data_IF_946228117156
#
_entry.id   IF_946228117156
#
_cell.length_a   1.000
_cell.length_b   1.000
_cell.length_c   1.000
_cell.angle_alpha   90.00
_cell.angle_beta   90.00
_cell.angle_gamma   90.00
#
_symmetry.space_group_name_H-M   'P 1'
#
loop_
_entity.id
_entity.type
_entity.pdbx_description
1 polymer ?
#
# COMPACT_ATOMS: atom_id res chain seq x y z
N UNK A 1 3.10 6.95 3.11
CA UNK A 1 3.82 6.64 4.69
C UNK A 1 5.28 6.19 4.34
N UNK A 2 6.26 7.11 4.63
CA UNK A 2 7.70 6.23 4.39
C UNK A 2 7.58 4.94 5.04
N UNK A 3 8.54 3.54 4.83
CA UNK A 3 9.02 2.84 5.29
C UNK A 3 10.20 2.31 5.21
N UNK A 4 10.85 2.18 5.82
CA UNK A 4 12.54 1.15 5.92
C UNK A 4 12.46 0.36 4.96
N UNK A 5 12.70 0.00 4.05
CA UNK A 5 12.98 -1.16 3.26
C UNK A 5 13.98 -0.73 2.19
N UNK A 6 14.96 -1.87 2.15
CA UNK A 6 16.08 -2.26 0.94
C UNK A 6 15.67 -3.19 0.08
N UNK A 7 15.09 -3.81 0.66
CA UNK A 7 15.02 -5.31 -0.22
C UNK A 7 14.05 -5.68 -1.22
N UNK A 8 12.92 -4.80 -0.96
CA UNK A 8 12.16 -4.60 -2.23
C UNK A 8 12.08 -3.44 -2.82
N UNK A 9 11.70 -3.47 -4.05
CA UNK A 9 11.59 -2.24 -5.11
C UNK A 9 10.69 -1.71 -4.78
N UNK A 10 10.26 -0.14 -4.94
CA UNK A 10 9.17 0.58 -5.09
C UNK A 10 8.02 -0.15 -5.92
N UNK A 11 8.52 -0.63 -6.85
CA UNK A 11 7.86 -1.55 -7.84
C UNK A 11 7.21 -2.53 -6.99
N UNK A 12 7.62 -3.20 -6.57
CA UNK A 12 7.39 -4.53 -5.56
C UNK A 12 6.69 -4.23 -4.89
N UNK A 13 6.92 -3.26 -4.01
CA UNK A 13 5.56 -2.60 -3.05
C UNK A 13 4.39 -2.40 -3.50
N UNK A 14 4.87 -1.48 -4.34
CA UNK A 14 3.04 -1.07 -4.91
C UNK A 14 2.57 -2.22 -5.25
N UNK A 15 3.09 -3.06 -6.15
CA UNK A 15 2.12 -4.19 -6.51
C UNK A 15 1.57 -5.42 -5.38
N UNK A 16 2.64 -5.51 -4.18
CA UNK A 16 2.19 -6.11 -3.21
C UNK A 16 1.23 -5.39 -2.35
N UNK A 17 0.50 -3.91 -2.15
CA UNK A 17 -0.54 -3.09 -1.75
C UNK A 17 -1.17 -2.66 -2.38
N UNK A 18 -1.05 -3.17 -3.78
CA UNK A 18 -2.55 -3.54 -4.35
C UNK A 18 -2.90 -4.75 -3.91
N UNK A 19 -2.45 -5.79 -3.82
CA UNK A 19 -2.80 -7.05 -3.75
C UNK A 19 -3.66 -7.03 -2.39
N UNK A 20 -2.77 -6.41 -1.08
CA UNK A 20 -3.30 -5.95 0.14
C UNK A 20 -4.61 -5.33 0.03
N UNK A 21 -4.63 -4.69 -0.66
CA UNK A 21 -6.19 -3.72 -0.85
C UNK A 21 -7.05 -4.19 -1.82
N UNK A 22 -6.63 -4.79 -2.92
CA UNK A 22 -7.88 -5.43 -3.18
C UNK A 22 -8.68 -7.18 -2.53
N UNK A 23 -7.54 -7.85 -1.61
CA UNK A 23 -7.97 -8.48 -0.56
C UNK A 23 -8.91 -8.02 0.32
N UNK A 24 -8.75 -6.74 0.68
CA UNK A 24 -9.49 -6.36 1.56
C UNK A 24 -10.62 -5.04 1.92
N UNK A 25 -10.43 -4.86 0.14
CA UNK A 25 -11.88 -4.02 -0.41
C UNK A 25 -12.61 -5.00 -0.96
N UNK A 26 -12.09 -6.50 -1.29
CA UNK A 26 -13.52 -7.43 -1.68
C UNK A 26 -14.75 -7.80 -0.78
N UNK A 27 -15.59 -8.46 -1.11
CA UNK A 27 -16.90 -8.41 -0.69
C UNK A 27 -16.39 -8.93 0.98
N UNK A 28 -17.44 -8.73 1.87
CA UNK A 28 -16.91 -9.04 3.79
C UNK A 28 -18.18 -10.81 2.94
N UNK A 29 -17.31 -11.54 2.79
CA UNK A 29 -17.89 -12.92 3.21
C UNK A 29 -18.26 -13.05 4.65
N UNK A 30 -18.73 -13.95 5.68
CA UNK A 30 -19.39 -13.50 6.46
C UNK A 30 -18.21 -14.57 7.52
N UNK A 31 -17.11 -15.27 6.70
CA UNK A 31 -16.29 -15.84 7.75
C UNK A 31 -14.85 -14.81 6.95
N UNK A 32 -14.40 -14.06 8.50
CA UNK A 32 -12.54 -13.41 7.51
C UNK A 32 -11.34 -14.23 6.91
N UNK A 33 -11.55 -14.44 5.68
CA UNK A 33 -10.61 -15.37 4.75
C UNK A 33 -9.01 -15.82 5.68
N UNK A 34 -8.28 -16.69 5.49
CA UNK A 34 -6.92 -16.56 5.75
C UNK A 34 -6.24 -15.46 4.76
N UNK A 35 -6.45 -14.96 3.52
CA UNK A 35 -6.14 -14.42 2.83
C UNK A 35 -6.44 -12.68 3.38
N UNK A 36 -7.59 -12.46 3.74
CA UNK A 36 -8.11 -11.06 4.32
C UNK A 36 -7.11 -11.50 5.82
N UNK A 37 -7.03 -12.11 6.54
CA UNK A 37 -5.68 -12.06 7.78
C UNK A 37 -4.26 -11.60 7.23
N UNK A 38 -3.64 -12.03 6.24
CA UNK A 38 -2.67 -12.27 6.07
C UNK A 38 -2.54 -11.04 5.04
N UNK A 39 -3.42 -10.30 4.90
CA UNK A 39 -3.27 -8.75 4.20
C UNK A 39 -3.00 -7.99 5.40
N UNK A 40 -4.13 -7.92 6.65
CA UNK A 40 -4.01 -7.36 7.68
C UNK A 40 -2.66 -7.23 8.30
N UNK A 41 -2.02 -8.60 8.28
CA UNK A 41 -0.36 -8.64 9.06
C UNK A 41 0.19 -8.21 8.37
N UNK A 42 0.01 -7.98 6.66
CA UNK A 42 1.22 -7.16 6.26
C UNK A 42 1.16 -5.90 6.42
N UNK A 43 0.17 -5.45 6.11
CA UNK A 43 -0.08 -4.22 6.21
C UNK A 43 0.35 -3.22 7.45
N UNK A 44 0.14 -3.99 9.00
CA UNK A 44 0.51 -4.24 9.90
C UNK A 44 2.09 -4.01 9.91
N UNK A 45 2.75 -5.30 9.17
CA UNK A 45 4.34 -4.98 9.24
C UNK A 45 5.09 -3.85 8.41
N UNK A 46 3.89 -3.42 7.23
CA UNK A 46 4.83 -2.18 6.43
C UNK A 46 4.55 -0.48 7.76
N UNK A 47 3.39 -1.37 8.26
CA UNK A 47 3.34 -0.09 9.35
C UNK A 47 4.30 -0.15 9.98
N UNK A 48 4.76 -1.11 10.93
CA UNK A 48 5.93 -1.12 12.11
C UNK A 48 7.29 -0.64 11.24
N UNK A 49 7.47 -1.04 10.11
CA UNK A 49 8.55 -0.64 9.90
C UNK A 49 8.83 0.94 8.82
N UNK A 50 7.47 1.88 9.25
CA UNK A 50 7.17 3.54 9.17
C UNK A 50 8.27 3.97 10.82
N UNK A 51 7.68 2.77 11.73
CA UNK A 51 8.74 3.61 13.38
C UNK A 51 9.81 3.14 13.40
N UNK A 52 10.17 2.10 12.48
CA UNK A 52 11.77 1.90 11.99
C UNK A 52 12.55 3.21 11.65
N UNK A 53 11.86 3.97 10.80
CA UNK A 53 12.62 5.29 10.14
C UNK A 53 13.26 6.24 11.41
N UNK A 54 12.64 6.41 12.40
CA UNK A 54 13.17 7.45 13.70
C UNK A 54 14.24 6.83 14.02
N UNK A 55 14.85 6.17 13.91
CA UNK A 55 16.18 4.93 14.44
C UNK A 55 17.19 4.97 13.58
N UNK A 56 16.76 4.69 12.00
CA UNK A 56 17.74 4.95 11.00
C UNK A 56 17.85 5.80 10.19
N UNK A 57 17.07 6.90 10.48
CA UNK A 57 16.92 8.66 9.91
C UNK A 57 16.74 9.33 10.86
N UNK A 58 17.77 10.01 11.53
CA UNK A 58 17.44 10.41 12.92
C UNK A 58 16.68 12.24 12.42
N UNK A 59 16.57 12.48 11.06
CA UNK A 59 16.20 13.92 10.50
C UNK A 59 14.26 13.49 10.53
N UNK A 60 14.12 12.69 10.33
CA UNK A 60 12.89 12.22 10.09
C UNK A 60 11.89 11.79 11.03
N UNK A 61 10.73 12.92 11.11
CA UNK A 61 10.02 13.27 12.28
C UNK A 61 8.45 12.74 12.31
N UNK A 62 7.82 11.92 11.36
CA UNK A 62 6.86 11.09 10.90
C UNK A 62 6.39 11.88 10.27
N UNK A 63 6.81 12.97 9.21
CA UNK A 63 6.33 13.45 8.05
C UNK A 63 6.86 13.43 6.94
N UNK A 64 6.24 12.69 5.84
CA UNK A 64 6.50 12.65 4.42
C UNK A 64 6.69 13.63 3.98
N UNK A 65 5.62 14.71 4.07
CA UNK A 65 5.93 15.76 3.22
C UNK A 65 7.19 16.73 3.57
N UNK A 66 7.27 17.30 4.76
CA UNK A 66 8.41 17.44 5.31
C UNK A 66 9.96 16.92 4.96
N UNK A 67 9.76 15.62 5.23
CA UNK A 67 11.05 14.95 5.01
C UNK A 67 11.22 14.92 3.20
N UNK A 68 10.11 15.02 2.32
CA UNK A 68 10.58 15.59 0.92
C UNK A 68 10.91 16.57 0.88
N UNK A 69 10.34 17.71 1.50
CA UNK A 69 11.11 19.06 1.30
C UNK A 69 12.36 18.61 1.67
N UNK A 70 12.64 18.66 2.57
CA UNK A 70 14.04 18.97 3.21
C UNK A 70 15.26 18.16 2.31
N UNK A 71 14.53 16.72 1.94
CA UNK A 71 15.10 16.15 0.67
C UNK A 71 15.57 17.15 -0.97
N UNK A 72 14.61 18.05 -1.38
CA UNK A 72 14.62 18.78 -2.26
C UNK A 72 15.40 19.94 -2.26
N UNK A 73 16.07 20.10 -0.97
CA UNK A 73 16.51 21.74 -0.85
C UNK A 73 17.74 21.12 -0.34
N UNK A 74 18.77 19.73 -0.37
CA UNK A 74 19.90 19.52 -0.20
C UNK A 74 20.65 19.84 -1.85
N UNK A 75 21.53 20.68 -1.46
CA UNK A 75 22.73 21.31 -2.94
C UNK A 75 23.01 19.87 -3.54
N UNK A 76 23.22 20.31 -4.51
CA UNK A 76 23.73 19.59 -5.55
C UNK A 76 25.07 18.44 -5.44
N UNK A 77 26.08 19.25 -4.60
CA UNK A 77 27.25 18.26 -4.13
C UNK A 77 26.85 17.75 -3.10
N UNK A 78 25.77 17.46 -2.20
CA UNK A 78 25.44 16.17 -1.92
C UNK A 78 24.36 15.13 -2.31
N UNK A 79 24.28 15.26 -3.16
CA UNK A 79 23.30 14.48 -4.36
C UNK A 79 23.31 12.71 -4.08
N UNK A 80 24.36 12.16 -4.02
CA UNK A 80 25.18 11.14 -3.55
C UNK A 80 25.18 10.40 -2.26
N UNK A 81 24.61 11.38 -1.27
CA UNK A 81 24.49 11.48 0.16
C UNK A 81 22.69 11.04 0.37
N UNK A 82 22.41 11.79 -1.00
CA UNK A 82 20.98 11.98 -0.79
C UNK A 82 20.23 10.54 -1.35
N UNK A 83 21.44 9.66 -2.79
CA UNK A 83 20.91 8.55 -3.12
C UNK A 83 21.02 7.73 -1.92
N UNK A 84 22.11 7.38 -1.10
CA UNK A 84 21.96 6.51 -0.22
C UNK A 84 21.12 6.51 1.08
N UNK A 85 20.41 7.65 1.31
CA UNK A 85 19.37 7.69 2.12
C UNK A 85 18.17 7.10 1.44
N UNK A 86 17.80 7.54 0.45
CA UNK A 86 16.81 7.67 -0.28
C UNK A 86 16.56 5.68 -1.18
N UNK A 87 17.92 5.09 -1.02
CA UNK A 87 17.96 3.67 -1.66
C UNK A 87 17.23 3.11 -0.36
N UNK A 88 17.44 3.46 0.75
CA UNK A 88 16.79 2.53 1.70
C UNK A 88 15.12 2.64 2.06
N UNK A 89 14.74 3.58 1.77
CA UNK A 89 13.42 4.31 1.61
C UNK A 89 12.43 4.12 0.29
N UNK A 90 11.38 3.39 1.30
CA UNK A 90 10.29 3.23 -0.15
C UNK A 90 8.82 3.65 0.40
N UNK A 91 7.65 3.91 -0.40
CA UNK A 91 6.66 4.34 -0.08
C UNK A 91 5.28 3.18 0.48
N UNK A 92 4.95 3.21 1.33
CA UNK A 92 3.89 2.54 1.42
C UNK A 92 2.41 2.99 1.09
N UNK A 93 1.56 2.62 0.59
CA UNK A 93 0.37 3.84 0.59
C UNK A 93 -0.59 3.36 1.48
N UNK A 94 -1.39 4.26 1.57
CA UNK A 94 -2.11 4.44 3.17
C UNK A 94 -3.29 3.14 2.40
N UNK A 95 -3.26 2.20 3.09
CA UNK A 95 -4.14 1.22 2.85
C UNK A 95 -5.49 0.90 3.24
N UNK A 96 -6.31 1.97 4.46
CA UNK A 96 -7.37 2.33 4.83
C UNK A 96 -7.95 3.58 3.42
N UNK A 97 -7.30 4.49 3.16
CA UNK A 97 -7.65 5.51 2.29
C UNK A 97 -7.98 4.43 0.93
N UNK A 98 -7.15 3.95 0.39
CA UNK A 98 -7.35 3.32 -0.93
C UNK A 98 -8.56 1.63 -0.86
N UNK A 99 -8.35 1.47 0.11
CA UNK A 99 -9.80 0.38 0.16
C UNK A 99 -11.14 1.05 -0.13
N UNK A 100 -11.03 1.95 -0.18
CA UNK A 100 -12.79 2.92 -0.28
C UNK A 100 -12.58 2.47 -2.05
N UNK A 101 -11.27 3.17 -2.64
CA UNK A 101 -11.18 3.21 -3.86
C UNK A 101 -11.15 1.70 -4.55
N UNK A 102 -10.59 1.18 -4.03
CA UNK A 102 -10.77 -0.80 -4.32
C UNK A 102 -12.17 -0.97 -4.01
N UNK A 103 -13.21 -0.63 -3.18
CA UNK A 103 -14.66 -1.31 -3.27
C UNK A 103 -14.57 -0.54 -5.00
N UNK A 104 -14.77 0.44 -5.49
CA UNK A 104 -14.99 0.91 -6.25
C UNK A 104 -14.53 0.31 -8.03
N UNK A 105 -12.73 -0.40 -7.86
CA UNK A 105 -12.90 -0.94 -8.75
C UNK A 105 -13.20 -2.81 -8.48
N UNK A 106 -13.49 -2.78 -7.78
CA UNK A 106 -14.07 -4.45 -7.64
C UNK A 106 -15.29 -4.36 -8.14
N UNK A 107 -16.39 -3.45 -8.15
CA UNK A 107 -17.60 -3.27 -8.17
C UNK A 107 -17.49 -2.85 -9.88
N UNK A 108 -16.52 -2.13 -10.47
CA UNK A 108 -16.55 -2.10 -11.96
C UNK A 108 -15.99 -3.04 -12.55
N UNK A 109 -14.87 -4.02 -11.93
CA UNK A 109 -14.38 -4.99 -12.33
C UNK A 109 -15.56 -6.22 -12.72
N UNK A 110 -16.08 -6.75 -11.76
CA UNK A 110 -17.06 -7.67 -11.19
C UNK A 110 -18.11 -8.13 -11.53
N UNK A 111 -18.71 -6.41 -11.11
CA UNK A 111 -20.24 -6.61 -11.21
C UNK A 111 -20.88 -6.77 -12.36
N UNK A 112 -19.99 -6.64 -13.97
CA UNK A 112 -20.83 -7.22 -14.95
C UNK A 112 -20.43 -8.08 -15.15
N UNK A 113 -19.80 -9.40 -14.73
CA UNK A 113 -19.49 -10.58 -14.47
C UNK A 113 -20.44 -11.17 -13.60
N UNK A 114 -20.76 -10.91 -12.26
CA UNK A 114 -21.90 -11.17 -11.62
C UNK A 114 -23.26 -10.99 -12.32
N UNK A 115 -23.77 -10.27 -12.98
CA UNK A 115 -25.17 -9.92 -13.87
C UNK A 115 -25.03 -10.71 -14.78
N UNK A 116 -23.59 -11.13 -15.67
CA UNK A 116 -24.16 -12.33 -16.62
C UNK A 116 -24.17 -13.96 -15.78
N UNK A 117 -23.39 -14.05 -14.79
CA UNK A 117 -24.15 -15.45 -14.15
C UNK A 117 -25.14 -15.72 -13.46
N UNK A 118 -25.82 -14.28 -13.28
CA UNK A 118 -27.29 -14.62 -12.92
C UNK A 118 -28.14 -15.01 -14.09
N UNK A 119 -28.25 -14.42 -15.17
CA UNK A 119 -28.34 -14.27 -16.49
C UNK A 119 -28.56 -16.02 -16.61
N UNK A 120 -27.10 -16.62 -16.64
CA UNK A 120 -26.85 -18.13 -16.87
C UNK A 120 -27.79 -18.81 -16.15
N UNK A 121 -27.83 -18.81 -14.30
CA UNK A 121 -28.69 -19.39 -13.80
C UNK A 121 -29.99 -19.18 -13.89
N UNK A 122 -30.38 -18.52 -14.89
CA UNK A 122 -32.03 -18.50 -14.96
C UNK A 122 -32.82 -17.97 -13.98
N UNK A 123 -32.06 -17.17 -12.80
CA UNK A 123 -32.51 -16.49 -11.89
C UNK A 123 -33.58 -14.94 -12.56
N UNK A 124 -34.53 -15.65 -13.10
CA UNK A 124 -35.82 -14.59 -13.57
C UNK A 124 -36.77 -14.20 -12.21
N UNK A 125 -36.76 -12.97 -11.97
CA UNK A 125 -37.41 -12.78 -10.28
C UNK A 125 -39.16 -13.15 -10.80
#
# INVERSE_FOLDING_TARGET
MLIAQSRLTQVQINRLALQVISLLASQPTPQLSKLQSAARDIDAAMTALNHELGGSIPFYRGNDSDFARALSLIPQEYYEQREDILGSLRFWPNVRYWKEQGVYWMKSTFEDMLASDNELLGVVK
#
